data_IF_907765944027
#
_entry.id   IF_907765944027
#
_cell.length_a   1.000
_cell.length_b   1.000
_cell.length_c   1.000
_cell.angle_alpha   90.00
_cell.angle_beta   90.00
_cell.angle_gamma   90.00
#
_symmetry.space_group_name_H-M   'P 1'
#
loop_
_entity.id
_entity.type
_entity.pdbx_description
1 polymer ?
#
# COMPACT_ATOMS: atom_id res chain seq x y z
N UNK A 1 -39.88 43.30 25.29
CA UNK A 1 -39.37 41.91 26.86
C UNK A 1 -38.00 41.47 25.87
N UNK A 2 -36.74 41.95 26.96
CA UNK A 2 -36.50 41.33 28.34
C UNK A 2 -36.48 39.70 28.06
N UNK A 3 -35.98 39.13 28.74
CA UNK A 3 -34.46 39.03 29.04
C UNK A 3 -34.03 37.48 29.31
N UNK A 4 -32.83 37.68 28.98
CA UNK A 4 -31.61 37.73 29.03
C UNK A 4 -30.84 36.73 30.48
N UNK A 5 -29.69 36.29 30.53
CA UNK A 5 -28.77 36.06 31.78
C UNK A 5 -29.59 34.59 32.97
N UNK A 6 -28.50 34.01 33.27
CA UNK A 6 -27.50 33.54 33.52
C UNK A 6 -27.27 32.46 34.79
N UNK A 7 -25.77 31.45 34.79
CA UNK A 7 -25.09 31.40 35.71
C UNK A 7 -25.99 30.13 36.86
N UNK A 8 -25.23 29.19 37.72
CA UNK A 8 -23.77 29.18 37.98
C UNK A 8 -23.97 27.82 38.40
N UNK A 9 -22.53 27.11 38.59
CA UNK A 9 -22.19 25.58 39.13
C UNK A 9 -22.41 25.90 40.86
N UNK A 10 -22.15 24.33 41.08
CA UNK A 10 -21.77 24.06 42.35
C UNK A 10 -21.25 22.50 42.69
N UNK A 11 -20.25 22.90 43.72
CA UNK A 11 -19.48 21.45 43.88
C UNK A 11 -19.86 21.36 45.30
N UNK A 12 -19.59 20.13 45.70
CA UNK A 12 -19.14 20.06 47.40
C UNK A 12 -18.56 18.49 47.48
N UNK A 13 -17.49 18.56 48.68
CA UNK A 13 -16.44 17.55 48.93
C UNK A 13 -17.02 17.11 50.45
N UNK A 14 -15.96 16.17 50.65
CA UNK A 14 -16.39 15.32 52.19
C UNK A 14 -16.60 14.44 52.49
N UNK A 15 -16.00 13.56 53.53
CA UNK A 15 -16.91 12.17 54.22
C UNK A 15 -15.71 11.24 54.40
N UNK A 16 -15.08 12.19 55.80
CA UNK A 16 -13.92 11.09 56.25
C UNK A 16 -14.41 10.24 57.53
N UNK A 17 -13.96 8.76 57.78
CA UNK A 17 -13.67 8.43 59.62
C UNK A 17 -12.35 7.55 59.31
N UNK A 18 -11.46 7.62 60.76
CA UNK A 18 -10.65 6.26 61.14
C UNK A 18 -11.24 5.64 62.14
N UNK A 19 -10.68 4.38 62.99
CA UNK A 19 -9.43 4.18 63.00
C UNK A 19 -9.02 2.84 63.34
N UNK A 20 -8.30 1.76 63.37
CA UNK A 20 -6.84 1.52 64.44
C UNK A 20 -5.75 0.58 64.04
N UNK A 21 -4.94 0.58 64.28
CA UNK A 21 -4.01 -0.21 65.50
C UNK A 21 -4.02 -1.77 65.36
N UNK A 22 -2.84 -2.61 65.83
CA UNK A 22 -1.65 -1.86 66.00
C UNK A 22 -0.74 -3.24 65.94
N UNK A 23 0.73 -2.81 65.96
CA UNK A 23 1.66 -3.92 65.82
C UNK A 23 3.03 -3.28 65.58
N UNK A 24 4.10 -3.55 66.12
CA UNK A 24 5.73 -3.14 65.62
C UNK A 24 6.64 -4.86 65.83
N UNK A 25 7.77 -5.02 65.30
CA UNK A 25 9.10 -4.90 66.60
C UNK A 25 10.12 -4.71 65.68
N UNK A 26 10.93 -4.36 65.84
CA UNK A 26 12.48 -4.11 65.38
C UNK A 26 13.41 -5.28 64.86
N UNK A 27 14.66 -5.11 64.06
CA UNK A 27 15.84 -5.34 64.15
C UNK A 27 16.51 -6.01 62.69
N UNK A 28 17.90 -5.71 62.52
CA UNK A 28 18.76 -5.04 62.93
C UNK A 28 20.33 -5.76 61.93
N UNK A 29 21.09 -4.78 61.63
CA UNK A 29 22.53 -4.50 60.96
C UNK A 29 23.09 -5.40 60.62
N UNK A 30 23.66 -6.11 59.82
CA UNK A 30 25.05 -5.79 60.12
C UNK A 30 25.72 -5.56 58.26
N UNK A 31 26.80 -4.84 58.37
CA UNK A 31 27.55 -4.46 56.88
C UNK A 31 29.21 -4.87 56.71
N UNK A 32 29.49 -5.48 55.86
CA UNK A 32 30.65 -5.59 55.38
C UNK A 32 31.03 -6.63 53.92
N UNK A 33 31.66 -7.02 52.96
CA UNK A 33 33.00 -5.23 52.28
C UNK A 33 33.53 -6.31 50.87
N UNK A 34 33.90 -5.76 49.68
CA UNK A 34 34.49 -5.99 48.57
C UNK A 34 35.73 -6.76 49.14
N UNK A 35 36.67 -7.56 47.94
CA UNK A 35 37.81 -6.58 47.24
C UNK A 35 38.05 -7.57 46.18
N UNK A 36 38.76 -6.78 45.47
CA UNK A 36 39.02 -6.76 43.71
C UNK A 36 40.05 -8.31 43.88
N UNK A 37 40.40 -8.80 42.21
CA UNK A 37 41.71 -8.87 41.62
C UNK A 37 41.72 -9.84 40.55
N UNK A 38 42.73 -9.00 39.57
CA UNK A 38 43.26 -9.64 38.47
C UNK A 38 42.56 -10.40 37.51
N UNK A 39 43.11 -10.72 36.29
CA UNK A 39 43.10 -11.25 35.00
C UNK A 39 44.13 -12.24 34.43
N UNK A 40 43.75 -12.84 33.36
CA UNK A 40 45.02 -14.14 32.71
C UNK A 40 44.57 -14.40 31.64
N UNK A 41 45.20 -14.28 29.85
CA UNK A 41 45.30 -15.56 29.20
C UNK A 41 43.79 -14.75 27.98
N UNK A 42 44.58 -15.79 26.88
CA UNK A 42 43.69 -16.22 25.68
C UNK A 42 44.35 -17.54 25.06
N UNK A 43 43.49 -17.99 23.96
CA UNK A 43 44.21 -18.55 23.08
C UNK A 43 43.56 -18.13 21.68
N UNK A 44 44.14 -18.83 20.86
CA UNK A 44 43.77 -19.03 19.18
C UNK A 44 42.87 -20.33 19.49
N UNK A 45 41.89 -20.20 18.16
CA UNK A 45 41.34 -21.61 17.41
C UNK A 45 41.14 -21.18 15.69
N UNK A 46 41.91 -21.94 15.19
CA UNK A 46 41.60 -22.10 13.63
C UNK A 46 40.24 -22.56 13.56
N UNK A 47 40.02 -21.98 12.13
CA UNK A 47 38.52 -22.78 11.61
C UNK A 47 38.95 -23.96 10.23
N UNK A 48 38.87 -24.93 10.25
CA UNK A 48 39.16 -25.94 8.86
C UNK A 48 37.94 -25.23 7.88
N UNK A 49 38.51 -25.31 6.57
CA UNK A 49 38.13 -25.88 5.32
C UNK A 49 37.41 -26.90 4.48
N UNK A 50 36.03 -26.36 4.86
CA UNK A 50 35.02 -27.80 4.62
C UNK A 50 34.84 -27.73 3.01
N UNK A 51 34.24 -29.07 2.25
CA UNK A 51 34.77 -29.64 1.34
C UNK A 51 33.02 -29.39 0.22
N UNK A 52 33.64 -29.37 -1.09
CA UNK A 52 32.64 -29.05 -2.11
C UNK A 52 31.57 -30.85 -1.89
N UNK A 53 30.12 -30.66 -1.95
CA UNK A 53 29.60 -31.42 -2.68
C UNK A 53 28.78 -30.99 -3.69
N UNK A 54 29.21 -31.83 -4.93
CA UNK A 54 28.95 -31.24 -6.19
C UNK A 54 27.24 -31.87 -5.89
N UNK A 55 26.17 -31.15 -6.73
CA UNK A 55 25.36 -32.41 -7.21
C UNK A 55 24.34 -31.43 -7.84
N UNK A 56 23.83 -31.58 -9.54
CA UNK A 56 23.23 -31.47 -10.35
C UNK A 56 21.70 -31.89 -10.44
N UNK A 57 20.87 -30.71 -10.35
CA UNK A 57 19.47 -30.26 -10.94
C UNK A 57 19.47 -28.93 -11.38
N UNK A 58 18.60 -29.01 -12.98
CA UNK A 58 18.63 -27.93 -13.84
C UNK A 58 17.36 -27.29 -13.56
N UNK A 59 17.17 -26.27 -12.88
CA UNK A 59 15.79 -25.38 -12.65
C UNK A 59 15.99 -24.30 -13.66
N UNK A 60 15.27 -23.30 -14.31
CA UNK A 60 15.56 -21.97 -14.82
C UNK A 60 15.98 -20.53 -13.82
N UNK A 61 16.94 -20.80 -13.51
CA UNK A 61 17.83 -19.58 -12.61
C UNK A 61 18.08 -17.96 -12.88
N UNK A 62 17.08 -17.20 -12.74
CA UNK A 62 17.65 -15.65 -12.76
C UNK A 62 18.88 -15.87 -12.78
N UNK A 63 19.38 -14.78 -13.86
CA UNK A 63 21.27 -14.72 -13.41
C UNK A 63 21.31 -14.17 -12.23
N UNK A 64 22.54 -14.77 -11.16
CA UNK A 64 23.06 -14.82 -9.76
C UNK A 64 23.38 -13.76 -10.07
N UNK A 65 22.78 -12.53 -10.41
CA UNK A 65 23.54 -10.94 -9.57
C UNK A 65 24.32 -11.17 -8.63
N UNK A 66 25.66 -10.55 -8.42
CA UNK A 66 26.54 -10.74 -7.35
C UNK A 66 25.94 -9.77 -6.31
N UNK A 67 25.44 -9.49 -5.11
CA UNK A 67 25.81 -8.32 -4.06
C UNK A 67 27.02 -8.10 -3.81
N UNK A 68 27.64 -6.54 -3.71
CA UNK A 68 28.69 -6.17 -3.37
C UNK A 68 28.43 -5.14 -2.27
N UNK A 69 28.40 -5.19 -1.00
CA UNK A 69 28.39 -4.05 0.06
C UNK A 69 29.85 -3.30 0.13
N UNK A 70 29.52 -2.18 0.09
CA UNK A 70 30.61 -0.85 0.22
C UNK A 70 30.00 -0.41 1.18
N UNK A 71 31.12 0.33 2.36
CA UNK A 71 30.80 1.00 3.38
C UNK A 71 32.14 2.73 3.54
N UNK A 72 31.62 3.73 3.50
CA UNK A 72 32.45 4.56 4.27
C UNK A 72 31.85 5.39 4.79
N UNK A 73 32.65 5.85 5.89
CA UNK A 73 31.55 6.47 7.17
C UNK A 73 30.65 5.74 7.59
N UNK A 74 29.39 6.48 7.52
CA UNK A 74 27.90 5.89 8.29
C UNK A 74 27.37 5.76 7.07
N UNK A 75 27.79 5.75 5.66
CA UNK A 75 27.33 4.94 4.67
C UNK A 75 27.19 3.81 3.75
N UNK A 76 26.52 3.63 3.37
CA UNK A 76 26.26 2.01 2.79
C UNK A 76 25.85 2.07 1.81
N UNK A 77 26.62 1.29 0.68
CA UNK A 77 26.23 1.38 -0.67
C UNK A 77 26.30 -0.48 -0.75
N UNK A 78 24.73 -1.13 -1.56
CA UNK A 78 25.52 -1.90 -1.93
C UNK A 78 25.36 -2.16 -3.41
N UNK A 79 25.65 -2.62 -4.38
CA UNK A 79 26.02 -2.77 -5.52
C UNK A 79 25.46 -4.48 -6.54
N UNK A 80 25.00 -4.11 -7.36
CA UNK A 80 24.55 -5.73 -7.98
C UNK A 80 25.44 -5.48 -9.61
N UNK A 81 26.43 -6.57 -9.64
CA UNK A 81 26.82 -6.86 -11.09
C UNK A 81 26.26 -7.99 -11.15
N UNK A 82 26.75 -8.29 -12.72
CA UNK A 82 26.66 -9.86 -13.64
C UNK A 82 27.88 -10.66 -12.94
N UNK A 83 27.92 -11.54 -13.14
CA UNK A 83 29.13 -12.67 -12.72
C UNK A 83 30.64 -12.55 -13.08
N UNK A 84 30.87 -11.08 -14.54
CA UNK A 84 31.78 -11.07 -15.29
C UNK A 84 32.22 -9.84 -14.67
N UNK A 85 31.25 -9.24 -13.36
CA UNK A 85 31.95 -8.05 -13.09
C UNK A 85 32.26 -6.72 -14.42
N UNK A 86 31.46 -6.67 -15.18
CA UNK A 86 31.30 -5.95 -16.51
C UNK A 86 30.02 -4.64 -16.62
N UNK A 87 28.96 -5.08 -15.56
CA UNK A 87 28.04 -4.33 -15.47
C UNK A 87 27.75 -4.27 -14.11
N UNK A 88 28.16 -2.89 -13.17
CA UNK A 88 27.80 -2.41 -12.39
C UNK A 88 26.60 -1.61 -11.76
N UNK A 89 25.49 -2.09 -11.76
CA UNK A 89 24.31 -0.78 -10.85
C UNK A 89 24.29 -0.88 -9.67
N UNK A 90 24.46 0.55 -9.21
CA UNK A 90 24.27 0.40 -7.68
C UNK A 90 22.60 0.14 -7.15
N UNK A 91 23.05 -0.61 -6.21
CA UNK A 91 21.44 -1.32 -5.24
C UNK A 91 21.44 -0.72 -4.30
N UNK A 92 20.37 0.46 -5.01
CA UNK A 92 19.61 1.43 -3.93
C UNK A 92 18.85 -0.01 -3.04
N UNK A 93 18.97 0.02 -2.03
CA UNK A 93 17.95 -0.32 -1.05
C UNK A 93 16.92 0.31 -1.28
N UNK A 94 15.96 -0.49 -1.71
CA UNK A 94 14.54 -0.15 -2.11
C UNK A 94 14.05 2.01 -2.53
N UNK A 95 15.24 2.74 -2.97
CA UNK A 95 14.88 3.71 -3.40
C UNK A 95 13.95 4.16 -4.09
N UNK A 96 12.48 3.93 -3.48
CA UNK A 96 11.18 4.78 -3.72
C UNK A 96 11.96 6.12 -4.49
N UNK A 97 12.81 7.22 -4.28
CA UNK A 97 13.22 8.48 -4.28
C UNK A 97 14.07 7.88 -5.74
N UNK A 98 12.90 9.26 -6.92
CA UNK A 98 13.52 9.17 -8.08
C UNK A 98 14.88 10.46 -7.95
N UNK A 99 15.42 9.81 -9.09
CA UNK A 99 16.65 10.66 -8.98
C UNK A 99 16.77 12.35 -9.10
N UNK A 100 17.07 13.18 -8.22
CA UNK A 100 16.89 14.84 -7.85
C UNK A 100 16.25 15.27 -9.22
N UNK A 101 16.85 14.94 -10.35
CA UNK A 101 16.62 16.03 -12.02
C UNK A 101 15.52 15.33 -12.73
N UNK A 102 14.74 14.18 -11.90
CA UNK A 102 13.53 13.52 -12.49
C UNK A 102 12.43 14.27 -11.62
N UNK A 103 12.57 14.33 -10.07
CA UNK A 103 12.09 15.09 -9.14
C UNK A 103 11.78 16.06 -9.33
N UNK A 104 12.83 16.70 -10.09
CA UNK A 104 12.69 18.38 -10.03
C UNK A 104 11.58 18.90 -11.78
N UNK A 105 12.01 18.24 -12.49
CA UNK A 105 11.24 17.93 -13.92
C UNK A 105 10.28 17.59 -13.53
N UNK A 106 9.39 16.84 -12.93
CA UNK A 106 8.20 16.03 -12.91
C UNK A 106 7.58 17.41 -11.67
N UNK A 107 8.06 18.19 -10.95
CA UNK A 107 7.44 18.98 -10.06
C UNK A 107 7.41 20.27 -11.16
N UNK A 108 8.61 20.52 -12.05
CA UNK A 108 8.05 21.75 -12.64
C UNK A 108 7.08 21.39 -13.40
N UNK A 109 7.21 20.16 -14.33
CA UNK A 109 5.88 19.91 -15.08
C UNK A 109 4.50 19.95 -14.76
N UNK A 110 4.10 19.57 -13.42
CA UNK A 110 2.93 19.84 -12.52
C UNK A 110 2.59 21.17 -11.81
N UNK A 111 3.63 22.10 -11.72
CA UNK A 111 3.52 23.78 -11.20
C UNK A 111 3.09 24.70 -13.11
N UNK A 112 3.78 23.40 -14.14
CA UNK A 112 3.29 24.76 -14.97
C UNK A 112 1.86 24.07 -15.61
N UNK A 113 1.80 22.78 -15.70
CA UNK A 113 0.59 22.08 -16.23
C UNK A 113 -0.91 22.72 -15.45
N UNK A 114 -0.50 22.30 -14.03
CA UNK A 114 -2.21 23.07 -12.88
C UNK A 114 -1.86 23.76 -12.45
N UNK A 115 -0.53 24.92 -13.05
CA UNK A 115 -0.61 26.56 -12.44
C UNK A 115 -0.73 26.86 -10.89
N UNK A 116 0.15 25.89 -10.54
CA UNK A 116 0.73 25.84 -9.13
C UNK A 116 2.29 25.86 -8.41
N UNK A 117 2.02 26.53 -7.34
CA UNK A 117 3.61 26.98 -6.73
C UNK A 117 4.67 25.06 -6.49
N UNK A 118 5.81 25.43 -7.28
CA UNK A 118 6.04 24.02 -7.21
C UNK A 118 6.53 23.95 -5.68
N UNK A 119 6.92 24.37 -4.60
CA UNK A 119 6.96 24.43 -3.22
C UNK A 119 5.52 24.04 -2.33
N UNK A 120 4.19 23.94 -3.26
CA UNK A 120 3.24 23.35 -2.76
C UNK A 120 2.99 21.97 -2.96
N UNK A 121 4.16 21.54 -3.73
CA UNK A 121 4.12 20.12 -4.69
C UNK A 121 5.10 19.58 -3.85
N UNK A 122 4.18 17.83 -3.50
CA UNK A 122 5.63 17.16 -2.52
C UNK A 122 5.00 15.66 -3.42
N UNK A 123 6.01 15.24 -4.15
CA UNK A 123 6.12 13.38 -4.46
C UNK A 123 5.64 12.76 -3.06
N UNK A 124 5.13 11.87 -2.64
CA UNK A 124 4.73 11.30 -1.95
C UNK A 124 5.06 9.48 -1.76
N UNK A 125 5.19 9.09 -2.75
CA UNK A 125 5.62 7.92 -3.22
C UNK A 125 5.52 8.15 -4.66
N UNK A 126 7.06 7.10 -5.02
CA UNK A 126 6.93 6.43 -6.18
C UNK A 126 7.63 4.94 -6.46
N UNK A 127 7.42 3.93 -7.16
CA UNK A 127 7.74 2.94 -7.09
C UNK A 127 8.02 2.68 -8.72
N UNK A 128 9.10 1.84 -9.13
CA UNK A 128 9.64 1.54 -10.52
C UNK A 128 8.90 0.58 -11.48
N UNK A 129 8.46 1.07 -12.67
CA UNK A 129 7.39 0.25 -13.13
C UNK A 129 7.89 -0.05 -14.47
N UNK A 130 7.43 -0.89 -15.61
CA UNK A 130 7.85 -1.06 -16.87
C UNK A 130 6.08 -0.69 -17.98
N UNK A 131 6.38 -0.09 -18.84
CA UNK A 131 5.63 0.52 -19.60
C UNK A 131 5.48 -0.08 -21.00
N UNK A 132 3.90 0.15 -21.19
CA UNK A 132 3.91 -0.18 -22.93
C UNK A 132 4.01 1.22 -23.64
N UNK A 133 3.58 1.22 -25.26
CA UNK A 133 3.83 2.38 -25.82
C UNK A 133 2.99 3.90 -25.04
N UNK A 134 2.01 3.24 -24.71
CA UNK A 134 0.89 3.97 -24.12
C UNK A 134 1.57 4.45 -22.72
N UNK A 135 2.67 4.47 -22.45
CA UNK A 135 3.14 4.62 -21.08
C UNK A 135 2.19 4.27 -19.79
N UNK A 136 1.49 3.12 -20.04
CA UNK A 136 0.66 1.97 -19.55
C UNK A 136 -0.45 2.95 -19.07
N UNK A 137 -1.40 4.26 -19.38
CA UNK A 137 -2.35 4.63 -19.65
C UNK A 137 -3.47 3.88 -20.51
N UNK A 138 -4.51 4.06 -20.07
CA UNK A 138 -5.39 3.06 -20.34
C UNK A 138 -6.74 4.11 -21.08
N UNK A 139 -6.73 3.48 -22.41
CA UNK A 139 -7.48 4.18 -23.24
C UNK A 139 -8.86 3.61 -23.36
N UNK A 140 -10.01 3.15 -23.81
CA UNK A 140 -11.14 2.34 -24.90
C UNK A 140 -10.66 1.88 -25.99
N UNK A 141 -10.74 1.36 -26.47
CA UNK A 141 -10.09 1.21 -27.74
C UNK A 141 -8.85 1.50 -28.65
N UNK A 142 -8.39 2.01 -27.50
CA UNK A 142 -6.55 2.70 -27.95
C UNK A 142 -5.83 0.81 -28.03
N UNK A 143 -5.42 1.20 -29.61
CA UNK A 143 -4.33 -0.12 -29.46
C UNK A 143 -2.61 0.41 -28.91
N UNK A 144 -1.90 -0.20 -28.03
CA UNK A 144 -1.05 0.41 -27.32
C UNK A 144 0.49 -0.68 -28.06
N UNK A 145 1.68 -0.18 -28.40
CA UNK A 145 2.62 -0.90 -28.82
C UNK A 145 3.15 -1.86 -27.59
N UNK A 146 3.06 -3.09 -27.64
CA UNK A 146 4.12 -4.32 -26.85
C UNK A 146 5.49 -3.64 -26.68
N UNK A 147 6.09 -2.72 -26.13
CA UNK A 147 7.41 -2.35 -25.70
C UNK A 147 7.48 -2.74 -24.12
N UNK A 148 8.69 -2.85 -23.84
CA UNK A 148 9.07 -2.41 -22.34
C UNK A 148 9.65 -1.29 -22.30
N UNK A 149 8.71 -0.36 -21.94
CA UNK A 149 9.74 0.67 -21.37
C UNK A 149 9.77 1.07 -19.46
N UNK A 150 11.38 0.98 -19.55
CA UNK A 150 11.67 1.31 -18.04
C UNK A 150 11.25 2.53 -17.42
N UNK A 151 10.58 2.32 -16.35
CA UNK A 151 10.05 3.60 -15.76
C UNK A 151 9.98 3.72 -14.16
N UNK A 152 8.92 4.62 -13.98
CA UNK A 152 8.26 4.76 -12.76
C UNK A 152 7.12 5.43 -12.59
N UNK A 153 6.24 5.05 -11.46
CA UNK A 153 4.77 5.41 -11.31
C UNK A 153 5.03 6.30 -10.37
N UNK A 154 4.61 7.21 -9.95
CA UNK A 154 4.64 8.53 -8.90
C UNK A 154 3.48 9.13 -8.69
N UNK A 155 3.03 9.68 -7.04
CA UNK A 155 2.35 9.92 -6.87
C UNK A 155 2.79 11.16 -6.60
N UNK A 156 2.02 12.32 -6.58
CA UNK A 156 2.18 13.86 -6.12
C UNK A 156 1.07 14.30 -5.68
N UNK A 157 0.98 14.84 -4.06
CA UNK A 157 0.16 15.77 -3.24
C UNK A 157 0.57 17.11 -3.40
N UNK A 158 -0.69 18.39 -3.51
CA UNK A 158 -0.74 19.21 -3.68
C UNK A 158 -1.56 19.88 -2.39
N UNK A 159 -2.22 21.04 -2.35
CA UNK A 159 -2.89 21.57 -1.14
C UNK A 159 -4.64 20.97 -1.36
N UNK A 160 -4.96 20.72 -2.46
CA UNK A 160 -6.37 20.37 -2.62
C UNK A 160 -6.71 19.24 -3.36
N UNK A 161 -5.37 18.68 -4.05
CA UNK A 161 -5.41 17.61 -4.96
C UNK A 161 -4.39 16.61 -4.98
N UNK A 162 -4.27 15.65 -5.42
CA UNK A 162 -3.07 14.41 -5.81
C UNK A 162 -3.63 14.48 -7.38
N UNK A 163 -1.49 13.92 -7.78
CA UNK A 163 -1.74 13.18 -9.06
C UNK A 163 -0.89 11.92 -9.08
N UNK A 164 -0.83 11.11 -10.09
CA UNK A 164 -0.79 10.15 -10.52
C UNK A 164 0.08 10.64 -11.86
N UNK A 165 1.32 10.35 -12.24
CA UNK A 165 2.42 10.16 -13.28
C UNK A 165 2.92 9.15 -13.64
N UNK A 166 3.11 8.50 -14.81
CA UNK A 166 3.99 7.56 -15.11
C UNK A 166 4.99 8.23 -16.04
N UNK A 167 6.44 7.83 -15.86
CA UNK A 167 7.33 8.30 -16.36
C UNK A 167 8.22 7.38 -16.72
N UNK A 168 9.75 7.75 -17.74
CA UNK A 168 10.62 6.91 -18.00
C UNK A 168 11.64 7.00 -17.42
N UNK A 169 12.57 6.07 -17.13
CA UNK A 169 13.69 5.63 -15.89
C UNK A 169 14.83 6.80 -15.96
N UNK A 170 14.59 7.65 -17.19
CA UNK A 170 15.19 9.24 -17.40
C UNK A 170 14.22 11.00 -17.08
N UNK A 171 13.09 10.33 -17.16
CA UNK A 171 12.06 11.70 -16.74
C UNK A 171 11.61 12.24 -18.54
N UNK A 172 11.99 11.70 -19.57
CA UNK A 172 12.13 12.59 -21.12
C UNK A 172 10.20 12.40 -21.17
N UNK A 173 9.91 11.27 -20.86
CA UNK A 173 8.69 11.21 -20.91
C UNK A 173 8.36 10.77 -19.57
N UNK A 174 6.78 12.35 -19.53
CA UNK A 174 5.77 12.17 -18.18
C UNK A 174 4.64 11.90 -18.81
N UNK A 175 3.95 11.48 -17.99
CA UNK A 175 2.31 11.60 -18.70
C UNK A 175 1.11 11.42 -17.16
N UNK A 176 0.64 12.42 -17.53
CA UNK A 176 -0.25 12.71 -16.47
C UNK A 176 -1.20 11.22 -16.87
N UNK A 177 -1.56 10.35 -15.22
CA UNK A 177 -2.95 9.40 -15.20
C UNK A 177 -4.23 10.04 -14.89
N UNK A 178 -4.60 10.68 -15.20
CA UNK A 178 -6.21 11.53 -15.60
C UNK A 178 -6.84 10.55 -14.60
N UNK A 179 -7.80 10.02 -14.44
CA UNK A 179 -8.67 8.34 -13.89
C UNK A 179 -8.33 8.58 -12.63
N UNK A 180 -6.55 8.69 -11.95
CA UNK A 180 -6.26 8.04 -11.32
C UNK A 180 -5.86 9.92 -9.98
N UNK A 181 -6.37 10.75 -10.60
CA UNK A 181 -5.74 12.25 -10.19
C UNK A 181 -6.84 13.26 -10.13
N UNK A 182 -6.85 14.18 -9.33
CA UNK A 182 -7.70 15.11 -9.02
C UNK A 182 -8.33 15.17 -7.62
N UNK A 183 -9.15 13.94 -7.22
CA UNK A 183 -9.29 13.71 -5.94
C UNK A 183 -8.37 14.21 -4.84
N UNK A 184 -8.92 14.82 -3.82
CA UNK A 184 -8.51 15.58 -2.50
C UNK A 184 -7.82 14.35 -1.63
N UNK A 185 -8.20 13.48 -1.40
CA UNK A 185 -7.25 12.40 -0.45
C UNK A 185 -6.34 11.84 -2.42
N UNK A 186 -5.02 11.48 -1.68
CA UNK A 186 -3.88 11.29 -2.00
C UNK A 186 -3.63 10.31 -1.53
N UNK A 187 -3.66 8.90 -3.17
CA UNK A 187 -3.55 7.59 -3.21
C UNK A 187 -2.42 7.01 -2.21
N UNK A 188 -1.86 5.79 -2.13
CA UNK A 188 -0.86 5.45 -1.89
C UNK A 188 -0.76 4.12 -2.96
N UNK A 189 0.50 3.54 -2.87
CA UNK A 189 0.88 1.84 -3.59
C UNK A 189 -0.09 1.04 -2.86
N UNK A 190 -0.72 0.03 -3.04
CA UNK A 190 -1.10 -1.27 -2.50
C UNK A 190 0.17 -2.35 -2.00
N UNK A 191 0.47 -2.30 -1.03
CA UNK A 191 1.45 -3.66 -0.86
C UNK A 191 1.29 -4.91 -0.86
N UNK A 192 2.62 -5.16 -1.66
CA UNK A 192 2.56 -6.51 -2.27
C UNK A 192 3.04 -7.56 -1.60
N UNK A 193 3.22 -7.39 -0.22
CA UNK A 193 3.09 -8.22 0.64
C UNK A 193 1.75 -9.01 1.02
N UNK A 194 1.68 -9.87 1.74
CA UNK A 194 0.49 -11.08 1.90
C UNK A 194 -0.80 -11.06 1.24
N UNK A 195 -0.87 -10.58 -0.24
CA UNK A 195 -1.73 -10.74 -0.82
C UNK A 195 -1.90 -12.04 -1.30
N UNK A 196 -3.66 -12.71 -1.09
CA UNK A 196 -3.66 -13.97 -2.15
C UNK A 196 -3.63 -14.24 -3.53
N UNK A 197 -2.57 -14.97 -4.29
CA UNK A 197 -2.93 -15.29 -5.45
C UNK A 197 -3.37 -16.50 -5.66
N UNK A 198 -4.75 -15.84 -5.66
CA UNK A 198 -6.08 -16.48 -6.17
C UNK A 198 -5.97 -16.38 -7.88
N UNK A 199 -6.22 -17.51 -8.54
CA UNK A 199 -6.27 -17.81 -9.95
C UNK A 199 -7.17 -16.43 -10.55
N UNK A 200 -6.33 -16.25 -11.57
CA UNK A 200 -7.36 -15.06 -12.51
C UNK A 200 -8.70 -16.24 -13.36
N UNK A 201 -9.41 -16.15 -12.33
CA UNK A 201 -10.89 -16.78 -13.10
C UNK A 201 -11.58 -16.07 -13.77
N UNK A 202 -11.58 -16.36 -15.55
CA UNK A 202 -11.99 -15.55 -16.58
C UNK A 202 -13.56 -15.46 -16.33
N UNK A 203 -14.00 -15.90 -15.48
CA UNK A 203 -16.08 -16.21 -15.61
C UNK A 203 -16.43 -14.85 -14.63
N UNK A 204 -15.11 -14.68 -13.80
CA UNK A 204 -15.59 -13.08 -12.89
C UNK A 204 -15.44 -11.66 -13.83
N UNK A 205 -16.56 -11.09 -13.80
CA UNK A 205 -16.56 -9.64 -14.57
C UNK A 205 -15.91 -8.72 -13.34
N UNK A 206 -16.48 -8.67 -12.10
CA UNK A 206 -16.37 -7.92 -11.31
C UNK A 206 -16.66 -8.45 -9.61
N UNK A 207 -15.22 -8.01 -8.98
CA UNK A 207 -15.59 -8.71 -7.26
C UNK A 207 -15.05 -7.18 -6.64
N UNK A 208 -15.87 -6.87 -5.68
CA UNK A 208 -15.96 -6.48 -4.84
C UNK A 208 -15.25 -7.48 -3.10
N UNK A 209 -14.40 -7.08 -2.36
CA UNK A 209 -13.92 -7.91 -1.06
C UNK A 209 -13.57 -6.91 0.15
N UNK A 210 -14.69 -6.64 1.09
CA UNK A 210 -14.55 -5.85 2.27
C UNK A 210 -14.12 -6.69 3.68
N UNK A 211 -12.83 -6.14 3.95
CA UNK A 211 -12.02 -6.53 5.24
C UNK A 211 -11.60 -5.32 5.43
N UNK A 212 -10.96 -5.55 6.82
CA UNK A 212 -10.69 -5.12 8.09
C UNK A 212 -11.42 -4.64 9.43
N UNK A 213 -12.69 -5.20 9.70
CA UNK A 213 -13.41 -4.58 10.35
C UNK A 213 -12.95 -5.94 12.08
N UNK A 214 -13.63 -5.63 13.13
CA UNK A 214 -13.36 -6.56 14.14
C UNK A 214 -13.09 -7.83 14.60
N UNK A 215 -14.00 -8.37 13.64
CA UNK A 215 -14.50 -10.27 13.67
C UNK A 215 -13.56 -10.68 12.66
N UNK A 216 -12.84 -9.79 12.13
CA UNK A 216 -11.81 -10.61 11.08
C UNK A 216 -11.98 -11.58 9.20
N UNK A 217 -13.73 -11.11 9.38
CA UNK A 217 -14.15 -11.04 8.41
C UNK A 217 -14.06 -10.67 7.10
N UNK A 218 -13.46 -11.69 6.19
CA UNK A 218 -13.59 -11.27 4.76
C UNK A 218 -14.87 -11.27 4.21
N UNK A 219 -15.75 -10.55 3.79
CA UNK A 219 -16.90 -10.37 2.60
C UNK A 219 -16.58 -10.68 1.24
N UNK A 220 -16.53 -11.00 0.17
CA UNK A 220 -16.74 -11.11 -0.96
C UNK A 220 -18.22 -10.81 -1.67
N UNK A 221 -18.43 -10.38 -2.59
CA UNK A 221 -19.68 -9.92 -3.89
C UNK A 221 -18.79 -10.35 -4.96
N UNK A 222 -19.67 -11.06 -5.50
CA UNK A 222 -18.77 -11.39 -7.34
C UNK A 222 -19.78 -11.39 -8.42
N UNK A 223 -19.76 -10.66 -9.23
CA UNK A 223 -20.42 -11.07 -10.57
C UNK A 223 -19.89 -11.55 -11.46
N UNK A 224 -20.73 -12.47 -12.00
CA UNK A 224 -19.63 -13.76 -12.77
C UNK A 224 -20.17 -13.51 -14.41
N UNK A 225 -19.80 -13.63 -15.52
CA UNK A 225 -19.94 -13.57 -17.13
C UNK A 225 -22.15 -14.29 -17.23
N UNK A 226 -22.40 -15.11 -16.71
CA UNK A 226 -23.85 -15.29 -16.82
C UNK A 226 -24.51 -14.32 -16.28
N UNK A 227 -24.14 -13.21 -15.71
CA UNK A 227 -24.70 -12.61 -14.62
C UNK A 227 -25.51 -12.50 -13.42
N UNK A 228 -24.91 -14.04 -12.65
CA UNK A 228 -24.85 -14.18 -11.13
C UNK A 228 -24.39 -13.55 -10.22
N UNK A 229 -24.81 -13.00 -9.43
CA UNK A 229 -24.29 -11.90 -8.02
C UNK A 229 -24.59 -12.69 -6.95
N UNK A 230 -23.42 -13.13 -6.21
CA UNK A 230 -23.31 -13.85 -5.28
C UNK A 230 -22.42 -12.82 -4.00
N UNK A 231 -22.88 -13.67 -2.49
CA UNK A 231 -21.64 -13.31 -1.85
C UNK A 231 -21.16 -14.10 -1.08
N UNK A 232 -20.11 -13.93 -0.66
CA UNK A 232 -19.52 -15.25 -0.10
C UNK A 232 -18.91 -14.42 1.28
N UNK A 233 -18.51 -15.63 2.53
CA UNK A 233 -17.30 -14.66 3.70
C UNK A 233 -16.17 -15.89 3.63
N UNK A 234 -15.32 -15.61 4.19
CA UNK A 234 -14.28 -16.28 4.83
C UNK A 234 -14.07 -15.52 6.34
N UNK A 235 -13.33 -16.46 6.96
CA UNK A 235 -12.75 -15.89 8.08
C UNK A 235 -11.15 -16.49 8.04
N UNK A 236 -10.40 -15.84 9.09
CA UNK A 236 -8.96 -16.73 9.19
C UNK A 236 -9.29 -17.73 9.84
N UNK A 237 -10.40 -18.17 10.66
CA UNK A 237 -10.60 -19.71 11.10
C UNK A 237 -10.94 -20.64 10.40
N UNK A 238 -11.28 -20.23 9.47
CA UNK A 238 -12.00 -21.57 8.86
C UNK A 238 -11.38 -21.63 7.15
N UNK A 239 -11.52 -22.95 7.19
CA UNK A 239 -10.31 -23.21 6.06
C UNK A 239 -10.96 -23.07 4.21
N UNK A 240 -12.39 -22.34 4.50
CA UNK A 240 -13.13 -22.55 3.25
C UNK A 240 -13.63 -21.56 3.78
N UNK A 241 -14.10 -20.64 2.13
CA UNK A 241 -15.14 -19.65 2.13
C UNK A 241 -16.67 -20.38 2.56
N UNK A 242 -18.00 -19.39 2.76
CA UNK A 242 -18.84 -19.77 2.91
C UNK A 242 -19.54 -20.82 1.60
N UNK A 243 -20.37 -21.54 1.53
CA UNK A 243 -20.81 -21.56 0.45
C UNK A 243 -21.69 -20.69 -0.37
N UNK A 244 -21.62 -19.83 -1.44
CA UNK A 244 -21.86 -18.75 -2.20
C UNK A 244 -23.74 -19.11 -2.21
N UNK A 245 -24.20 -17.03 -2.15
CA UNK A 245 -25.77 -16.95 -1.51
C UNK A 245 -25.96 -15.82 -2.85
N UNK A 246 -26.78 -16.73 -3.87
CA UNK A 246 -27.12 -15.64 -4.97
C UNK A 246 -28.06 -15.06 -4.19
N UNK A 247 -27.53 -13.40 -4.36
CA UNK A 247 -28.04 -12.22 -4.38
C UNK A 247 -28.97 -11.73 -5.32
N UNK A 248 -28.62 -11.87 -6.65
CA UNK A 248 -29.27 -11.80 -7.73
C UNK A 248 -28.87 -12.08 -8.89
N UNK A 249 -30.27 -11.97 -10.17
CA UNK A 249 -29.18 -12.50 -11.60
C UNK A 249 -29.02 -10.88 -12.32
N UNK A 250 -28.29 -10.23 -13.33
CA UNK A 250 -28.39 -9.38 -14.28
C UNK A 250 -29.09 -10.04 -15.04
N UNK A 251 -29.80 -9.02 -16.04
CA UNK A 251 -29.92 -9.39 -17.76
C UNK A 251 -28.48 -9.48 -18.39
N UNK A 252 -28.22 -10.30 -19.88
CA UNK A 252 -26.61 -9.77 -20.53
C UNK A 252 -27.01 -7.88 -20.63
N UNK A 253 -27.74 -7.73 -20.87
CA UNK A 253 -27.72 -5.71 -21.01
C UNK A 253 -27.29 -5.60 -20.18
N UNK A 254 -27.84 -5.96 -18.75
CA UNK A 254 -27.42 -5.03 -17.90
C UNK A 254 -25.80 -5.53 -17.52
N UNK A 255 -25.12 -6.87 -17.44
CA UNK A 255 -23.87 -6.79 -17.40
C UNK A 255 -23.21 -6.46 -18.41
N UNK A 256 -23.85 -6.04 -19.84
CA UNK A 256 -22.58 -5.42 -20.65
C UNK A 256 -22.70 -3.65 -20.51
N UNK A 257 -24.07 -3.58 -19.84
CA UNK A 257 -24.03 -2.16 -19.72
C UNK A 257 -22.98 -1.70 -18.09
N UNK A 258 -22.58 -2.31 -17.30
CA UNK A 258 -21.75 -2.26 -16.24
C UNK A 258 -20.37 -2.88 -16.82
N UNK A 259 -20.14 -3.42 -17.44
CA UNK A 259 -18.17 -3.73 -18.37
C UNK A 259 -18.58 -2.43 -19.19
N UNK A 260 -19.15 -1.57 -20.42
CA UNK A 260 -18.95 -0.59 -20.67
C UNK A 260 -18.83 0.48 -19.70
N UNK A 261 -19.67 0.71 -18.72
CA UNK A 261 -19.10 1.95 -17.23
C UNK A 261 -17.71 1.33 -16.93
N UNK A 262 -17.15 0.68 -16.65
CA UNK A 262 -15.53 -0.20 -16.52
C UNK A 262 -15.05 0.75 -17.48
N UNK A 263 -14.98 0.52 -18.44
CA UNK A 263 -13.95 0.60 -19.79
C UNK A 263 -13.97 2.26 -19.94
N UNK A 264 -15.43 2.86 -19.50
CA UNK A 264 -15.81 4.23 -19.71
C UNK A 264 -14.85 5.02 -18.68
N UNK A 265 -15.12 4.80 -17.72
CA UNK A 265 -14.71 5.07 -16.60
C UNK A 265 -12.83 4.63 -16.54
N UNK A 266 -12.45 3.91 -17.46
CA UNK A 266 -11.22 3.66 -17.35
C UNK A 266 -10.23 2.83 -16.14
N UNK A 267 -11.09 1.94 -15.60
CA UNK A 267 -10.85 1.35 -14.27
C UNK A 267 -9.46 0.59 -14.06
N UNK A 268 -8.48 0.11 -15.21
CA UNK A 268 -7.30 0.27 -15.50
C UNK A 268 -6.12 1.12 -14.82
N UNK A 269 -6.77 2.21 -14.92
CA UNK A 269 -5.98 3.23 -14.57
C UNK A 269 -5.65 3.51 -13.29
N UNK A 270 -6.53 2.75 -12.37
CA UNK A 270 -6.09 2.94 -10.04
C UNK A 270 -6.06 1.28 -10.27
N UNK A 271 -5.06 0.83 -11.01
CA UNK A 271 -4.03 -0.71 -11.01
C UNK A 271 -3.11 -0.17 -9.78
N UNK A 272 -3.22 -0.87 -8.47
CA UNK A 272 -2.16 -0.79 -7.51
C UNK A 272 -2.42 0.55 -6.61
N UNK A 273 -3.12 1.50 -6.72
CA UNK A 273 -3.57 2.32 -5.80
C UNK A 273 -4.85 1.50 -4.87
N UNK A 274 -4.39 2.48 -3.70
CA UNK A 274 -5.44 2.51 -2.38
C UNK A 274 -5.48 3.82 -2.22
N UNK A 275 -6.80 4.24 -2.00
CA UNK A 275 -7.06 5.74 -1.53
C UNK A 275 -7.86 5.27 -0.04
N UNK A 276 -7.04 5.39 1.11
CA UNK A 276 -7.24 5.40 2.55
C UNK A 276 -6.63 6.50 3.22
N UNK A 277 -7.25 7.17 4.24
CA UNK A 277 -6.96 7.87 5.01
C UNK A 277 -6.05 7.28 6.52
N UNK A 278 -5.39 8.03 7.05
CA UNK A 278 -4.43 7.42 8.29
C UNK A 278 -5.04 7.00 9.49
N UNK A 279 -6.59 7.68 9.43
CA UNK A 279 -7.75 7.36 10.66
C UNK A 279 -8.40 5.97 10.14
N UNK A 280 -8.22 5.56 9.29
CA UNK A 280 -9.12 4.44 8.79
C UNK A 280 -8.96 3.11 9.54
N UNK A 281 -7.44 2.30 9.80
CA UNK A 281 -7.08 1.21 9.79
C UNK A 281 -7.60 0.31 11.27
N UNK A 282 -8.70 0.72 12.25
CA UNK A 282 -9.23 0.37 13.24
C UNK A 282 -10.44 -0.06 12.59
N UNK A 283 -11.52 0.81 12.98
CA UNK A 283 -12.92 1.66 12.62
C UNK A 283 -13.71 1.14 11.28
N UNK A 284 -13.14 1.22 10.43
CA UNK A 284 -13.64 1.40 8.48
C UNK A 284 -12.62 0.15 8.12
N UNK A 285 -14.00 -0.57 7.35
CA UNK A 285 -13.66 -1.36 6.07
C UNK A 285 -12.69 -1.14 5.02
N UNK A 286 -12.09 -1.57 4.88
CA UNK A 286 -11.31 -1.37 3.22
C UNK A 286 -11.96 -2.08 2.55
N UNK A 287 -12.42 -1.73 1.09
CA UNK A 287 -12.82 -2.55 0.56
C UNK A 287 -12.19 -2.57 -1.01
N UNK A 288 -12.02 -3.84 -1.72
CA UNK A 288 -11.13 -4.12 -2.88
C UNK A 288 -11.65 -3.93 -4.10
N UNK A 289 -11.69 -3.45 -5.07
CA UNK A 289 -12.22 -3.61 -6.26
C UNK A 289 -11.31 -4.75 -7.11
N UNK A 290 -11.77 -5.95 -7.69
CA UNK A 290 -10.96 -6.68 -8.83
C UNK A 290 -12.17 -6.43 -10.26
N UNK A 291 -11.31 -5.90 -11.08
CA UNK A 291 -12.06 -5.82 -12.44
C UNK A 291 -11.17 -5.68 -13.22
N UNK A 292 -11.45 -6.19 -15.02
CA UNK A 292 -10.35 -6.36 -15.75
C UNK A 292 -8.76 -5.69 -15.28
N UNK A 293 -8.53 -7.19 -15.06
CA UNK A 293 -7.28 -7.53 -14.71
C UNK A 293 -6.52 -6.11 -13.20
N UNK A 294 -7.11 -5.42 -12.46
CA UNK A 294 -6.62 -4.60 -11.61
C UNK A 294 -7.18 -4.84 -10.50
N UNK A 295 -6.65 -3.99 -9.77
CA UNK A 295 -6.78 -4.19 -8.35
C UNK A 295 -6.73 -2.40 -7.20
N UNK A 296 -8.16 -2.13 -6.99
CA UNK A 296 -8.10 -0.78 -6.35
C UNK A 296 -8.51 -1.10 -4.96
N UNK A 297 -8.54 -0.54 -3.95
CA UNK A 297 -8.81 -0.18 -2.63
C UNK A 297 -9.09 1.09 -2.41
N UNK A 298 -9.89 0.95 -1.69
CA UNK A 298 -10.79 2.26 -0.47
C UNK A 298 -11.27 2.46 0.23
N UNK A 299 -11.80 3.49 0.75
CA UNK A 299 -12.76 3.29 2.19
C UNK A 299 -13.75 4.51 2.24
N UNK A 300 -15.43 3.76 2.29
CA UNK A 300 -16.22 4.40 2.14
C UNK A 300 -16.56 5.86 2.81
N UNK A 301 -15.27 5.90 3.91
CA UNK A 301 -15.95 6.69 4.98
C UNK A 301 -15.16 8.57 3.85
N UNK A 302 -14.21 8.11 2.98
CA UNK A 302 -13.50 8.96 1.99
C UNK A 302 -14.39 9.11 0.67
N UNK A 303 -15.18 8.71 0.64
CA UNK A 303 -16.09 8.81 -1.13
C UNK A 303 -15.91 9.72 -1.35
N UNK A 304 -16.31 11.36 -0.82
CA UNK A 304 -16.52 12.10 -1.68
C UNK A 304 -14.93 12.77 -2.11
N UNK A 305 -13.60 12.15 -1.87
CA UNK A 305 -12.65 12.82 -1.76
C UNK A 305 -12.00 11.33 -2.80
N UNK A 306 -12.45 10.75 -3.28
CA UNK A 306 -12.23 9.85 -4.23
C UNK A 306 -12.17 10.14 -5.64
N UNK A 307 -11.40 9.84 -6.46
CA UNK A 307 -11.14 10.36 -7.70
C UNK A 307 -12.83 10.16 -8.72
N UNK A 308 -13.32 10.89 -9.35
CA UNK A 308 -14.65 10.42 -9.94
C UNK A 308 -14.93 8.96 -10.83
N UNK A 309 -13.76 9.15 -11.50
CA UNK A 309 -13.89 7.86 -12.14
C UNK A 309 -14.00 6.67 -11.04
N UNK A 310 -13.84 6.61 -9.81
CA UNK A 310 -14.13 5.41 -8.80
C UNK A 310 -15.20 5.67 -8.15
N UNK A 311 -15.72 6.83 -8.15
CA UNK A 311 -16.83 7.15 -7.42
C UNK A 311 -17.94 6.89 -8.26
N UNK A 312 -17.94 7.10 -9.74
CA UNK A 312 -19.01 6.08 -10.75
C UNK A 312 -19.22 5.14 -10.78
N UNK A 313 -18.04 4.40 -10.45
CA UNK A 313 -17.76 2.28 -10.19
C UNK A 313 -18.43 1.99 -9.07
N UNK A 314 -18.43 2.88 -8.22
CA UNK A 314 -19.14 2.44 -6.52
C UNK A 314 -20.59 2.74 -6.59
N UNK A 315 -20.84 3.83 -7.31
CA UNK A 315 -22.31 4.27 -7.66
C UNK A 315 -23.44 3.03 -8.49
N UNK A 316 -22.41 2.85 -9.18
CA UNK A 316 -22.93 1.89 -10.52
C UNK A 316 -23.27 0.43 -9.72
N UNK A 317 -22.15 -0.08 -8.71
CA UNK A 317 -22.10 -1.44 -8.09
C UNK A 317 -22.73 -1.72 -7.40
N UNK A 318 -23.19 -0.23 -6.25
CA UNK A 318 -24.24 -0.05 -5.03
C UNK A 318 -25.86 -0.32 -6.03
N UNK A 319 -25.87 -0.16 -6.99
CA UNK A 319 -26.85 0.28 -7.89
C UNK A 319 -27.62 -1.38 -8.80
N UNK A 320 -26.21 -2.29 -8.70
CA UNK A 320 -27.36 -3.70 -9.11
C UNK A 320 -27.34 -4.53 -8.43
#
# INVERSE_FOLDING_TARGET
MMVCQTLAARAKQAGTKHLLGVGLTLIGFIVLAAPQQAATASPQQHFPIAQRHTNQSSQNRLPRSVVRQVRHDQQNWMYRTDMTAQVIKLETNQSTDLLPEVSDRLLQTIAQEANVPVNSLRITEAQPKVWNGCMGVYVPNQACTMIAISGWQAIVAGENQSWVFHLSEDGSRIVLNPTASGGSLTPSFIPTDGQPTEPIDNTIIFRAVTSGGLAGIVSQVILTADGTIYRQASQSILPRPSDPVVERRLSPEQVQQFQQLLEEQRLPNLNGLRYITDAAFADYPTITFYAMGSRVEYIDLAYDDLPEALQEVIQAWNQL
#
